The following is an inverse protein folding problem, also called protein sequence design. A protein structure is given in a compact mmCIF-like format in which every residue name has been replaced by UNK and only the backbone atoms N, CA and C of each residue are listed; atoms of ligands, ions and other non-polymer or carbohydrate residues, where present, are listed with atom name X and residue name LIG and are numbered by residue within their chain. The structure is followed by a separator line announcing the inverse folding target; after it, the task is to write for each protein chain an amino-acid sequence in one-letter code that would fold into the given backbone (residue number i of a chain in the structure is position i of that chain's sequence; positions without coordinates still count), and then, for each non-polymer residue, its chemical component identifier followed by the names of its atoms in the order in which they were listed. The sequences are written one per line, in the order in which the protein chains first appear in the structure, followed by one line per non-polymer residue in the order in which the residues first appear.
data_IF_642836409539
#
_entry.id   IF_642836409539
#
_cell.length_a   1.000
_cell.length_b   1.000
_cell.length_c   1.000
_cell.angle_alpha   90.00
_cell.angle_beta   90.00
_cell.angle_gamma   90.00
#
_symmetry.space_group_name_H-M   'P 1'
#
loop_
_entity.id
_entity.type
_entity.pdbx_description
1 polymer ?
#
# COMPACT_ATOMS: atom_id res chain seq x y z
N UNK A 1 -17.45 9.38 -7.89
CA UNK A 1 -16.11 8.84 -7.04
C UNK A 1 -16.16 7.99 -6.50
N UNK A 2 -15.34 7.52 -6.08
CA UNK A 2 -14.82 6.16 -5.35
C UNK A 2 -15.49 6.34 -3.61
N UNK A 3 -15.97 5.31 -3.46
CA UNK A 3 -16.13 5.52 -2.15
C UNK A 3 -15.27 4.40 -1.36
N UNK A 4 -14.60 4.75 0.46
CA UNK A 4 -14.04 3.76 1.18
C UNK A 4 -15.06 3.73 2.41
N UNK A 5 -14.74 2.82 3.00
CA UNK A 5 -15.13 2.77 4.32
C UNK A 5 -15.61 3.75 4.67
N UNK A 6 -16.76 4.15 5.41
CA UNK A 6 -17.31 5.70 6.05
C UNK A 6 -16.00 5.50 7.52
N UNK A 7 -15.94 4.90 7.76
CA UNK A 7 -14.86 4.92 9.44
C UNK A 7 -13.52 4.85 8.56
N UNK A 8 -12.90 4.94 7.80
CA UNK A 8 -11.67 5.01 7.20
C UNK A 8 -11.34 6.79 6.61
N UNK A 9 -12.28 7.25 6.35
CA UNK A 9 -12.31 8.27 6.08
C UNK A 9 -11.83 9.62 7.19
N UNK A 10 -12.06 9.36 8.26
CA UNK A 10 -11.50 10.56 9.14
C UNK A 10 -9.87 10.32 9.50
N UNK A 11 -9.48 8.90 9.17
CA UNK A 11 -8.04 8.20 9.31
C UNK A 11 -7.24 8.89 7.93
N UNK A 12 -7.65 8.43 7.21
CA UNK A 12 -7.13 9.05 5.58
C UNK A 12 -6.68 10.38 5.48
N UNK A 13 -7.81 11.09 5.89
CA UNK A 13 -7.84 12.83 6.17
C UNK A 13 -6.75 13.52 6.97
N UNK A 14 -7.07 12.77 8.29
CA UNK A 14 -5.83 13.13 8.95
C UNK A 14 -4.40 13.00 8.97
N UNK A 15 -4.64 11.70 8.60
CA UNK A 15 -2.92 11.45 8.13
C UNK A 15 -2.68 11.90 6.96
N UNK A 16 -3.25 11.95 5.75
CA UNK A 16 -2.84 13.11 4.75
C UNK A 16 -2.63 14.52 5.48
N UNK A 17 -3.23 14.96 6.42
CA UNK A 17 -2.87 16.42 7.08
C UNK A 17 -1.46 16.37 7.59
N UNK A 18 -1.15 15.32 8.51
CA UNK A 18 -0.43 15.27 8.74
C UNK A 18 0.62 15.03 8.34
N UNK A 19 0.73 14.07 7.45
CA UNK A 19 1.84 14.04 6.36
C UNK A 19 2.26 15.44 5.84
N UNK A 20 1.16 15.85 5.01
CA UNK A 20 1.13 17.36 4.09
C UNK A 20 2.10 18.42 5.02
N UNK A 21 1.46 18.54 6.27
CA UNK A 21 1.56 19.66 6.87
C UNK A 21 3.59 19.56 7.35
N UNK A 22 3.93 18.20 7.63
CA UNK A 22 5.39 17.69 7.71
C UNK A 22 6.41 18.10 6.33
N UNK A 23 5.41 17.95 5.18
CA UNK A 23 6.69 17.64 4.32
C UNK A 23 7.07 16.38 3.73
N UNK A 24 6.32 15.26 4.34
CA UNK A 24 6.52 13.93 4.77
C UNK A 24 5.84 13.37 3.22
N UNK A 25 6.80 12.34 1.89
CA UNK A 25 6.00 12.02 1.03
C UNK A 25 5.61 10.53 0.83
N UNK A 26 4.27 10.42 0.59
CA UNK A 26 4.12 8.88 1.36
C UNK A 26 3.04 8.38 -0.15
N UNK A 27 2.50 7.61 0.23
CA UNK A 27 1.75 6.51 -1.17
C UNK A 27 0.73 5.10 -0.24
N UNK A 28 -0.45 5.88 -0.43
CA UNK A 28 -1.26 4.52 -0.13
C UNK A 28 -1.23 3.33 -0.61
N UNK A 29 -0.88 2.19 -0.16
CA UNK A 29 -0.24 1.10 -0.68
C UNK A 29 -1.75 -0.16 -0.09
N UNK A 30 -1.36 -1.22 0.13
CA UNK A 30 -2.38 -2.44 -0.09
C UNK A 30 -3.66 -2.35 -0.31
N UNK A 31 -4.53 -2.66 0.31
CA UNK A 31 -5.91 -3.35 -0.10
C UNK A 31 -6.78 -2.04 -0.81
N UNK A 32 -7.09 -1.06 -0.30
CA UNK A 32 -7.11 0.02 -0.41
C UNK A 32 -7.04 0.98 -1.76
N UNK A 33 -6.03 -0.26 -2.15
CA UNK A 33 -5.52 0.58 -3.74
C UNK A 33 -6.48 0.12 -4.81
N UNK A 34 -6.40 -1.10 -5.11
CA UNK A 34 -7.69 -1.42 -5.98
C UNK A 34 -9.31 -1.07 -5.77
N UNK A 35 -9.48 -1.50 -4.22
CA UNK A 35 -10.44 -0.62 -3.99
C UNK A 35 -10.71 0.24 -4.65
N UNK A 36 -10.26 1.30 -4.83
CA UNK A 36 -10.08 2.67 -5.63
C UNK A 36 -9.97 2.94 -6.40
N UNK A 37 -9.19 2.20 -7.48
CA UNK A 37 -8.68 1.64 -8.09
C UNK A 37 -9.52 1.66 -9.51
N UNK A 38 -10.56 0.63 -9.21
CA UNK A 38 -11.06 -1.10 -10.14
C UNK A 38 -12.50 -0.46 -9.89
N UNK A 39 -13.18 -0.26 -11.24
CA UNK A 39 -14.11 -0.65 -11.27
C UNK A 39 -15.17 -1.89 -10.34
N UNK A 40 -14.26 -2.93 -10.77
CA UNK A 40 -14.91 -4.26 -9.56
C UNK A 40 -14.45 -3.93 -8.24
N UNK A 41 -15.93 -3.90 -7.61
CA UNK A 41 -15.20 -3.59 -6.05
C UNK A 41 -15.01 -5.18 -5.56
N UNK A 42 -14.30 -5.29 -4.29
CA UNK A 42 -14.62 -6.65 -3.67
C UNK A 42 -15.61 -6.54 -2.89
N UNK A 43 -16.33 -7.84 -2.48
CA UNK A 43 -17.42 -7.72 -1.57
C UNK A 43 -17.01 -7.56 -0.24
N UNK A 44 -16.28 -7.65 0.28
CA UNK A 44 -15.42 -7.06 2.03
C UNK A 44 -14.76 -5.42 1.21
N UNK A 45 -15.17 -5.05 2.21
CA UNK A 45 -13.96 -3.88 2.00
C UNK A 45 -13.32 -3.75 3.28
N UNK A 46 -11.65 -2.97 2.92
CA UNK A 46 -10.83 -3.10 3.86
C UNK A 46 -11.09 -2.24 5.13
N UNK A 47 -10.78 -2.28 6.21
CA UNK A 47 -11.21 -1.34 7.52
C UNK A 47 -9.52 -0.84 7.50
N UNK A 48 -8.75 -0.80 7.94
CA UNK A 48 -7.47 -0.60 7.68
C UNK A 48 -7.08 0.28 6.52
N UNK A 49 -5.40 1.41 6.75
CA UNK A 49 -5.25 1.99 5.78
C UNK A 49 -3.73 1.40 5.26
N UNK A 50 -3.37 0.86 4.37
CA UNK A 50 -1.86 0.90 4.65
C UNK A 50 -1.15 2.21 3.73
N UNK A 51 -0.12 2.50 4.81
CA UNK A 51 1.05 4.14 4.39
C UNK A 51 1.99 3.45 4.00
N UNK A 52 2.72 3.35 2.87
CA UNK A 52 3.93 3.93 2.91
C UNK A 52 4.77 5.64 2.87
N UNK A 53 5.40 5.81 3.59
CA UNK A 53 5.69 7.60 3.95
C UNK A 53 7.76 6.96 3.70
N UNK A 54 8.21 8.48 2.95
CA UNK A 54 9.62 8.65 2.71
C UNK A 54 10.23 8.90 4.19
N UNK A 55 11.29 8.06 4.79
CA UNK A 55 12.44 8.70 6.04
C UNK A 55 13.32 7.98 5.91
N UNK A 56 14.69 8.99 6.47
CA UNK A 56 15.88 8.97 5.70
C UNK A 56 16.33 7.73 7.04
N UNK A 57 15.93 7.48 8.63
CA UNK A 57 15.98 6.59 9.30
C UNK A 57 14.81 6.06 10.30
N UNK A 58 15.06 5.03 10.70
CA UNK A 58 13.97 4.55 11.73
C UNK A 58 13.69 5.49 12.96
N UNK A 59 15.11 6.59 13.16
CA UNK A 59 14.41 7.51 14.52
C UNK A 59 13.70 8.53 13.84
N UNK A 60 13.40 8.98 12.47
CA UNK A 60 12.93 9.93 12.27
C UNK A 60 11.19 9.37 11.77
N UNK A 61 11.34 7.82 11.51
CA UNK A 61 9.85 7.28 11.50
C UNK A 61 9.59 7.04 12.84
N UNK A 62 10.16 6.93 14.15
CA UNK A 62 9.50 6.83 15.31
C UNK A 62 8.89 8.26 15.94
N UNK A 63 10.16 9.18 15.31
CA UNK A 63 9.85 10.71 15.30
C UNK A 63 8.17 11.19 14.98
N UNK A 64 7.93 10.73 13.26
CA UNK A 64 6.80 11.02 12.66
C UNK A 64 5.82 10.91 13.69
N UNK A 65 5.67 8.92 13.59
CA UNK A 65 4.72 8.53 14.87
C UNK A 65 4.17 9.16 15.89
N UNK A 66 5.40 9.62 16.57
CA UNK A 66 5.05 10.47 17.74
C UNK A 66 4.20 12.09 17.57
N UNK A 67 4.83 12.34 16.09
CA UNK A 67 3.97 13.96 15.62
C UNK A 67 2.55 13.65 15.63
N UNK A 68 2.53 12.14 14.70
CA UNK A 68 1.09 12.00 13.98
C UNK A 68 0.03 11.75 15.72
N UNK A 69 0.33 12.17 16.80
CA UNK A 69 -0.48 11.92 17.99
C UNK A 69 -1.26 13.33 17.85
N UNK A 70 -0.47 14.38 17.58
CA UNK A 70 -1.74 16.03 17.21
C UNK A 70 -2.68 15.83 16.44
N UNK A 71 -2.64 14.84 15.44
CA UNK A 71 -3.78 14.36 14.69
C UNK A 71 -4.84 13.12 14.95
N UNK A 72 -4.43 13.11 16.40
CA UNK A 72 -5.21 11.23 17.02
C UNK A 72 -5.17 10.73 16.51
N UNK A 73 -3.72 9.95 16.40
CA UNK A 73 -2.63 8.78 15.97
C UNK A 73 -2.76 8.29 17.44
N UNK A 74 -2.54 7.54 17.76
CA UNK A 74 -1.85 6.93 18.98
C UNK A 74 -0.86 5.29 18.62
N UNK A 75 0.05 4.88 19.19
CA UNK A 75 0.88 3.94 18.81
C UNK A 75 0.20 2.74 19.26
N UNK A 76 0.46 1.90 18.51
CA UNK A 76 -0.18 0.23 19.38
C UNK A 76 1.16 -0.70 19.54
N UNK A 77 0.76 -1.47 19.63
CA UNK A 77 2.26 -3.15 20.25
C UNK A 77 2.61 -3.30 18.74
N UNK A 78 2.04 -2.91 17.87
CA UNK A 78 2.59 -3.87 16.51
C UNK A 78 3.43 -2.25 16.12
N UNK A 79 4.70 -2.53 15.71
CA UNK A 79 5.70 -1.24 15.55
C UNK A 79 5.44 -0.54 14.10
N UNK A 80 4.74 -1.40 13.43
CA UNK A 80 4.23 0.06 12.46
C UNK A 80 2.50 0.08 12.21
N UNK A 81 1.90 -0.10 13.21
CA UNK A 81 0.51 0.46 13.58
C UNK A 81 0.09 1.08 14.21
N UNK A 82 -0.51 2.17 13.64
CA UNK A 82 -1.20 3.59 14.29
C UNK A 82 -2.89 3.08 14.37
N UNK A 83 -3.39 3.67 15.23
CA UNK A 83 -4.63 3.47 15.75
C UNK A 83 -5.36 4.77 15.96
N UNK A 84 -6.18 5.00 15.11
CA UNK A 84 -7.02 6.84 14.95
C UNK A 84 -7.87 6.58 16.32
N UNK A 85 -8.62 7.63 16.83
CA UNK A 85 -9.12 7.72 18.12
C UNK A 85 -10.52 7.72 17.37
N UNK A 86 -11.10 8.05 16.23
CA UNK A 86 -11.97 6.97 16.09
C UNK A 86 -12.55 5.66 15.91
N UNK A 87 -11.23 4.40 16.16
CA UNK A 87 -11.47 3.79 16.64
C UNK A 87 -10.59 2.91 14.85
N UNK A 88 -10.54 3.95 14.03
CA UNK A 88 -9.99 2.97 12.55
C UNK A 88 -8.22 2.67 12.64
N UNK A 89 -7.87 1.67 11.98
CA UNK A 89 -6.26 1.24 12.17
C UNK A 89 -5.80 1.90 10.69
N UNK A 90 -4.42 2.30 10.99
CA UNK A 90 -3.38 2.81 10.22
C UNK A 90 -2.25 2.09 10.00
N UNK A 91 -1.49 1.07 9.04
CA UNK A 91 -0.13 0.37 8.92
C UNK A 91 0.74 1.32 8.18
N UNK A 92 1.52 1.68 9.12
CA UNK A 92 2.34 2.90 8.24
C UNK A 92 4.22 2.16 8.31
N UNK A 93 4.58 2.23 6.82
CA UNK A 93 5.50 1.38 6.55
C UNK A 93 6.87 2.50 6.03
N UNK A 94 7.71 2.68 6.85
CA UNK A 94 9.05 3.69 6.46
C UNK A 94 9.70 2.99 5.39
N UNK A 95 10.12 4.02 4.27
CA UNK A 95 10.84 3.81 3.11
C UNK A 95 12.04 4.90 2.89
N UNK A 96 13.31 4.46 2.39
CA UNK A 96 14.07 4.89 1.88
C UNK A 96 15.28 4.01 1.49
N UNK A 97 16.07 4.11 0.19
CA UNK A 97 17.13 2.90 -0.26
C UNK A 97 18.53 3.17 1.11
N UNK A 98 18.18 4.31 2.02
CA UNK A 98 19.19 3.65 3.38
C UNK A 98 18.81 2.50 4.33
N UNK A 99 17.03 2.18 4.65
CA UNK A 99 16.67 2.03 5.64
C UNK A 99 16.03 0.19 5.01
N UNK A 100 16.31 0.53 3.96
CA UNK A 100 15.79 -0.74 3.30
C UNK A 100 16.44 -1.12 1.84
N UNK A 101 17.45 -1.38 1.87
CA UNK A 101 18.48 -1.29 0.83
C UNK A 101 17.94 -2.92 0.38
N UNK A 102 18.71 -2.99 -0.65
CA UNK A 102 18.11 -4.16 -1.80
C UNK A 102 16.45 -4.58 -1.34
N UNK A 103 15.52 -3.21 -1.40
CA UNK A 103 14.24 -3.98 -0.55
C UNK A 103 13.84 -4.68 0.31
N UNK A 104 14.74 -5.09 1.56
CA UNK A 104 14.56 -5.27 2.61
C UNK A 104 14.72 -4.07 3.78
N UNK A 105 13.37 -4.13 4.49
CA UNK A 105 13.52 -3.25 5.71
C UNK A 105 13.35 -3.99 6.79
N UNK A 106 14.30 -4.15 7.73
CA UNK A 106 14.23 -4.49 9.14
C UNK A 106 13.82 -3.71 10.42
N UNK A 107 12.36 -3.22 10.57
CA UNK A 107 12.03 -2.33 11.23
C UNK A 107 12.06 -2.66 12.46
N UNK A 108 12.29 -3.98 13.44
CA UNK A 108 12.51 -4.07 14.43
C UNK A 108 12.66 -5.19 14.95
N UNK A 109 13.44 -6.17 15.78
CA UNK A 109 13.74 -7.46 15.80
C UNK A 109 12.22 -8.39 15.99
N UNK A 110 12.07 -9.13 14.65
CA UNK A 110 11.29 -10.06 14.10
C UNK A 110 10.34 -9.33 13.33
N UNK A 111 10.13 -8.12 12.92
CA UNK A 111 9.74 -7.34 12.37
C UNK A 111 10.48 -7.38 10.88
N UNK A 112 10.57 -7.71 9.81
CA UNK A 112 10.88 -7.85 8.79
C UNK A 112 9.73 -7.50 7.46
N UNK A 113 9.99 -6.64 6.77
CA UNK A 113 8.98 -6.52 5.49
C UNK A 113 10.02 -6.78 4.22
N UNK A 114 9.31 -7.25 3.25
CA UNK A 114 9.83 -6.88 1.76
C UNK A 114 9.53 -5.69 1.05
N UNK A 115 10.53 -4.92 0.95
CA UNK A 115 9.76 -3.44 0.20
C UNK A 115 10.36 -3.66 -1.34
N UNK A 116 10.49 -4.61 -1.70
CA UNK A 116 10.51 -4.69 -3.12
C UNK A 116 9.69 -4.18 -4.09
N UNK A 117 9.98 -2.85 -4.96
CA UNK A 117 9.00 -2.32 -5.49
C UNK A 117 8.45 -0.57 -4.93
N UNK A 118 9.06 -0.68 -3.96
CA UNK A 118 8.28 0.75 -2.91
C UNK A 118 9.56 2.00 -3.18
N UNK A 119 10.39 1.98 -3.95
CA UNK A 119 11.46 3.14 -4.75
C UNK A 119 9.95 3.62 -5.41
N UNK A 120 8.58 2.86 -5.95
CA UNK A 120 8.08 3.34 -7.28
C UNK A 120 6.68 4.01 -6.83
N UNK A 121 6.92 3.65 -5.82
CA UNK A 121 5.01 3.91 -4.94
C UNK A 121 4.81 5.49 -4.97
N UNK A 122 5.58 6.42 -4.57
CA UNK A 122 5.78 7.67 -4.36
C UNK A 122 6.02 7.89 -5.69
N UNK A 123 7.11 8.32 -6.38
CA UNK A 123 7.35 9.09 -7.92
C UNK A 123 6.47 8.46 -8.78
N UNK A 124 5.48 7.22 -8.87
CA UNK A 124 4.88 7.24 -9.87
C UNK A 124 3.41 6.95 -9.33
N UNK A 125 3.22 7.13 -8.17
CA UNK A 125 1.54 7.51 -7.25
C UNK A 125 0.46 8.24 -8.61
N UNK A 126 -0.54 7.48 -8.44
CA UNK A 126 -1.63 8.45 -8.96
C UNK A 126 -2.81 9.06 -8.16
N UNK A 127 -2.79 10.28 -8.16
CA UNK A 127 -3.39 11.28 -7.45
C UNK A 127 -5.02 10.47 -7.87
N UNK A 128 -5.55 10.40 -6.48
CA UNK A 128 -7.17 9.77 -6.41
C UNK A 128 -8.16 10.63 -5.54
N UNK A 129 -8.97 11.36 -6.44
CA UNK A 129 -10.06 11.73 -5.16
C UNK A 129 -11.01 11.22 -5.08
N UNK A 130 -11.16 10.86 -3.76
CA UNK A 130 -12.12 10.42 -2.92
C UNK A 130 -13.64 10.97 -2.38
N UNK A 131 -14.38 10.66 -2.35
CA UNK A 131 -15.44 10.86 -1.59
C UNK A 131 -15.23 12.07 -0.41
N UNK A 132 -16.00 13.30 -0.43
CA UNK A 132 -15.63 14.41 0.36
C UNK A 132 -14.38 15.27 -0.24
N UNK A 133 -13.84 14.86 -1.58
CA UNK A 133 -13.11 15.90 -2.21
C UNK A 133 -11.52 15.61 -1.62
N UNK A 134 -11.40 14.40 -1.10
CA UNK A 134 -9.87 14.29 -0.39
C UNK A 134 -9.13 13.79 -1.78
N UNK A 135 -8.13 14.50 -2.03
CA UNK A 135 -6.67 13.35 -2.76
C UNK A 135 -5.95 12.99 -2.52
N UNK A 136 -5.97 11.64 -2.40
CA UNK A 136 -4.87 10.65 -2.25
C UNK A 136 -3.80 10.02 -3.44
N UNK A 137 -2.64 10.02 -3.13
CA UNK A 137 -1.45 9.37 -3.89
C UNK A 137 -1.36 7.63 -3.71
N UNK A 138 -2.14 7.26 -4.68
CA UNK A 138 -2.31 5.79 -4.84
C UNK A 138 -1.12 5.10 -5.14
N UNK A 139 0.10 4.06 -4.84
CA UNK A 139 0.47 3.21 -5.84
C UNK A 139 -0.20 2.67 -6.86
N UNK A 140 0.99 3.10 -8.03
CA UNK A 140 0.39 2.34 -9.23
C UNK A 140 0.20 1.08 -9.49
N UNK A 141 -0.63 0.95 -9.86
CA UNK A 141 -0.78 -0.78 -10.36
C UNK A 141 -0.14 -1.69 -10.83
N UNK A 142 0.69 -1.25 -11.35
CA UNK A 142 1.93 -1.59 -11.97
C UNK A 142 2.83 -2.08 -10.89
N UNK A 143 3.28 -1.61 -10.21
CA UNK A 143 4.13 -1.55 -8.77
C UNK A 143 3.80 -2.17 -8.06
N UNK A 144 2.22 -2.51 -7.97
CA UNK A 144 1.32 -3.20 -6.99
C UNK A 144 1.24 -4.58 -8.22
N UNK A 145 1.11 -4.93 -9.33
CA UNK A 145 1.75 -6.36 -9.88
C UNK A 145 3.31 -6.63 -10.08
N UNK A 146 4.25 -5.82 -9.89
CA UNK A 146 5.45 -5.96 -9.83
C UNK A 146 5.63 -6.48 -8.28
N UNK A 147 5.34 -5.75 -7.28
CA UNK A 147 5.53 -6.43 -6.16
C UNK A 147 5.06 -7.53 -5.46
N UNK A 148 4.64 -8.52 -6.12
CA UNK A 148 3.44 -9.49 -6.29
C UNK A 148 4.27 -10.71 -6.93
N UNK A 149 4.77 -10.28 -8.17
CA UNK A 149 5.97 -11.03 -9.06
C UNK A 149 6.93 -11.19 -8.43
N UNK A 150 7.78 -10.53 -8.00
CA UNK A 150 9.46 -10.09 -7.47
C UNK A 150 8.82 -10.81 -5.97
N UNK A 151 8.07 -11.43 -5.96
CA UNK A 151 7.85 -12.55 -4.61
C UNK A 151 7.83 -14.43 -4.98
N UNK A 152 8.11 -14.62 -6.32
CA UNK A 152 7.93 -15.64 -6.57
C UNK A 152 9.29 -16.30 -7.28
N UNK A 153 10.05 -17.67 -6.42
CA UNK A 153 10.52 -18.33 -6.87
C UNK A 153 10.33 -19.51 -7.52
N UNK A 154 9.27 -19.83 -7.98
CA UNK A 154 8.61 -21.09 -8.59
C UNK A 154 8.70 -20.76 -10.12
N UNK A 155 8.69 -21.60 -10.93
CA UNK A 155 8.66 -22.38 -12.34
C UNK A 155 7.68 -21.18 -13.21
N UNK A 156 6.22 -21.27 -12.33
CA UNK A 156 5.14 -20.71 -13.16
C UNK A 156 5.58 -19.21 -13.00
N UNK A 157 6.29 -18.55 -12.27
CA UNK A 157 6.62 -17.06 -12.61
C UNK A 157 7.51 -16.99 -13.72
N UNK A 158 7.37 -17.53 -14.57
CA UNK A 158 7.74 -18.24 -15.82
C UNK A 158 6.60 -18.08 -17.40
N UNK A 159 5.82 -18.36 -16.65
CA UNK A 159 4.83 -18.25 -17.60
C UNK A 159 3.93 -17.57 -17.24
N UNK A 160 4.09 -16.47 -16.02
CA UNK A 160 3.16 -15.39 -15.81
C UNK A 160 3.82 -14.42 -16.40
N UNK A 161 5.08 -14.39 -16.91
CA UNK A 161 6.25 -13.79 -17.31
C UNK A 161 6.08 -13.39 -18.78
N UNK A 162 6.05 -14.74 -19.48
CA UNK A 162 5.25 -15.21 -20.52
C UNK A 162 4.48 -14.75 -21.11
N UNK A 163 3.16 -14.73 -20.25
CA UNK A 163 1.97 -14.19 -20.57
C UNK A 163 1.74 -12.69 -20.71
N UNK A 164 2.67 -11.90 -19.64
CA UNK A 164 3.22 -10.55 -19.93
C UNK A 164 4.14 -10.48 -20.93
N UNK A 165 5.03 -11.35 -21.49
CA UNK A 165 5.64 -10.64 -22.46
C UNK A 165 5.33 -11.29 -24.26
N UNK A 166 4.76 -12.31 -24.11
CA UNK A 166 4.42 -12.82 -25.49
C UNK A 166 3.18 -11.76 -26.19
N UNK A 167 2.81 -10.62 -25.24
CA UNK A 167 2.38 -9.37 -25.84
C UNK A 167 3.08 -8.08 -26.17
N UNK A 168 3.65 -8.58 -27.63
CA UNK A 168 3.69 -7.63 -28.55
C UNK A 168 1.94 -7.29 -28.95
N UNK A 169 1.04 -7.33 -28.03
CA UNK A 169 -0.61 -7.28 -28.28
C UNK A 169 -0.91 -8.29 -29.40
N UNK A 170 -1.42 -9.25 -28.82
CA UNK A 170 -2.56 -10.16 -29.82
C UNK A 170 -3.50 -10.47 -28.79
N UNK A 171 -4.91 -10.32 -29.30
CA UNK A 171 -5.97 -10.29 -28.61
C UNK A 171 -6.13 -11.05 -27.10
N UNK A 172 -7.19 -10.16 -26.46
CA UNK A 172 -7.85 -10.72 -24.96
C UNK A 172 -9.52 -10.63 -25.42
N UNK A 173 -10.40 -11.43 -24.81
CA UNK A 173 -11.57 -10.36 -24.43
C UNK A 173 -11.24 -10.01 -23.13
N UNK A 174 -11.86 -8.57 -22.81
CA UNK A 174 -11.07 -7.94 -21.61
C UNK A 174 -11.59 -8.07 -20.38
N UNK A 175 -12.73 -8.81 -20.08
CA UNK A 175 -13.01 -9.22 -18.74
C UNK A 175 -12.37 -10.18 -18.36
N UNK A 176 -11.64 -11.10 -19.39
CA UNK A 176 -10.99 -12.61 -18.39
C UNK A 176 -9.76 -12.32 -17.85
N UNK A 177 -9.13 -11.10 -18.53
CA UNK A 177 -7.44 -10.97 -18.01
C UNK A 177 -7.65 -10.13 -16.87
N UNK A 178 -8.76 -9.12 -16.56
CA UNK A 178 -9.04 -8.67 -15.54
C UNK A 178 -9.35 -9.35 -14.34
N UNK A 179 -10.47 -10.41 -14.74
CA UNK A 179 -10.85 -11.53 -13.80
C UNK A 179 -9.59 -12.33 -13.02
N UNK A 180 -8.32 -12.91 -13.33
CA UNK A 180 -7.12 -13.44 -13.46
C UNK A 180 -6.55 -13.05 -12.26
N UNK A 181 -6.13 -11.84 -12.37
CA UNK A 181 -5.19 -11.10 -12.07
C UNK A 181 -5.87 -10.32 -10.88
N UNK A 182 -7.33 -10.22 -10.54
CA UNK A 182 -7.76 -9.27 -9.31
C UNK A 182 -7.91 -11.01 -8.59
N UNK A 183 -7.94 -12.09 -9.02
CA UNK A 183 -7.79 -13.50 -8.38
C UNK A 183 -6.46 -13.92 -7.27
N UNK A 184 -5.11 -13.20 -8.02
CA UNK A 184 -4.18 -13.92 -7.32
C UNK A 184 -3.71 -12.80 -6.97
N UNK A 185 -4.09 -11.44 -6.58
CA UNK A 185 -3.50 -10.43 -5.91
C UNK A 185 -4.12 -10.16 -4.26
N UNK A 186 -5.60 -10.27 -4.36
CA UNK A 186 -6.30 -10.47 -2.95
C UNK A 186 -6.05 -11.55 -1.72
N UNK A 187 -5.67 -12.78 -2.56
CA UNK A 187 -5.01 -13.90 -2.15
C UNK A 187 -3.74 -13.64 -1.25
N UNK A 188 -3.01 -13.05 -1.17
CA UNK A 188 -1.98 -13.24 -0.41
C UNK A 188 -1.22 -12.05 0.46
N UNK A 189 -2.06 -10.89 0.68
CA UNK A 189 -1.32 -9.13 1.34
C UNK A 189 -2.51 -9.28 2.64
N UNK A 190 -4.00 -9.50 2.56
CA UNK A 190 -4.91 -9.48 3.93
C UNK A 190 -4.50 -10.57 5.17
N UNK A 191 -3.73 -11.39 4.58
CA UNK A 191 -3.74 -12.94 5.41
C UNK A 191 -2.57 -13.22 6.15
N UNK A 192 -1.29 -12.41 6.08
CA UNK A 192 -0.56 -12.72 6.74
C UNK A 192 0.11 -14.45 6.84
N UNK A 193 0.02 -14.90 5.55
CA UNK A 193 -0.04 -16.46 5.34
C UNK A 193 1.68 -16.28 4.80
N UNK A 194 2.78 -16.66 5.19
CA UNK A 194 3.25 -18.09 5.82
C UNK A 194 3.89 -18.13 6.99
N UNK A 195 3.20 -18.58 8.23
CA UNK A 195 4.09 -19.20 8.62
C UNK A 195 4.87 -20.64 7.92
#
# INVERSE_FOLDING_TARGET
MPRIEPTLVPVVADLERGLRQRGVPFGVVGALVPELLLDTRPARMTNDADVMVVVQTLADFETLKDKLAAHGFERTRVPHRLRHTTGGLLDILPYSESIAPDGRLELQDGFVFNMAGFRHVVPHAVPTTIEGGLTLPLAPFSSIVKAVLDRFDDPDAEWVGTAAAERGRIYLEDEHRTHVFELFRWYRLGTGLWR
#
